data_IF_449117294658
#
_entry.id   IF_449117294658
#
_cell.length_a   1.000
_cell.length_b   1.000
_cell.length_c   1.000
_cell.angle_alpha   90.00
_cell.angle_beta   90.00
_cell.angle_gamma   90.00
#
_symmetry.space_group_name_H-M   'P 1'
#
loop_
_entity.id
_entity.type
_entity.pdbx_description
1 polymer ?
#
# COMPACT_ATOMS: atom_id res chain seq x y z
N UNK A 1 -0.45 -1.03 -13.91
CA UNK A 1 -1.76 -0.75 -12.99
C UNK A 1 -1.68 -0.54 -10.83
N UNK A 2 -2.28 -0.19 -10.48
CA UNK A 2 -2.65 -0.29 -9.36
C UNK A 2 -4.31 -0.32 -8.97
N UNK A 3 -4.48 -1.21 -7.53
CA UNK A 3 -5.64 -1.15 -7.28
C UNK A 3 -5.82 -0.96 -5.44
N UNK A 4 -7.11 -0.76 -5.21
CA UNK A 4 -7.25 -0.27 -3.80
C UNK A 4 -7.63 1.22 -3.90
N UNK A 5 -8.69 1.58 -2.95
CA UNK A 5 -9.56 2.98 -2.96
C UNK A 5 -10.52 3.02 -3.55
N UNK A 6 -11.13 4.15 -3.39
CA UNK A 6 -12.58 4.48 -4.42
C UNK A 6 -12.41 4.43 -5.73
N UNK A 7 -13.55 3.42 -6.58
CA UNK A 7 -13.31 2.99 -7.72
C UNK A 7 -12.77 1.81 -8.14
N UNK A 8 -12.07 1.29 -6.90
CA UNK A 8 -11.35 0.09 -7.35
C UNK A 8 -11.86 -1.02 -5.81
N UNK A 9 -10.83 -1.65 -5.00
CA UNK A 9 -11.21 -2.28 -4.01
C UNK A 9 -11.35 -1.44 -2.56
N UNK A 10 -12.76 -0.67 -2.26
CA UNK A 10 -12.78 -0.05 -1.23
C UNK A 10 -12.70 -0.52 0.22
N UNK A 11 -12.05 -0.07 1.03
CA UNK A 11 -11.85 -0.81 2.08
C UNK A 11 -10.13 -0.82 2.61
N UNK A 12 -9.67 -0.78 1.32
CA UNK A 12 -8.13 -0.72 1.00
C UNK A 12 -7.64 0.97 0.83
N UNK A 13 -6.59 1.32 1.25
CA UNK A 13 -5.90 2.52 0.45
C UNK A 13 -5.32 2.48 -0.47
N UNK A 14 -5.69 3.81 -1.22
CA UNK A 14 -5.75 4.16 -2.84
C UNK A 14 -4.12 3.52 -2.98
N UNK A 15 -4.39 2.65 -4.19
CA UNK A 15 -3.23 2.12 -4.80
C UNK A 15 -1.80 1.36 -4.31
N UNK A 16 -2.62 0.84 -2.70
CA UNK A 16 -1.65 0.21 -1.82
C UNK A 16 -1.89 -1.70 -2.21
N UNK A 17 -2.80 -1.96 -3.42
CA UNK A 17 -3.03 -3.39 -3.41
C UNK A 17 -1.82 -3.81 -4.50
N UNK A 18 -1.21 -4.78 -4.14
CA UNK A 18 0.01 -5.26 -5.40
C UNK A 18 1.27 -5.79 -4.70
N UNK A 19 2.30 -5.54 -5.69
CA UNK A 19 3.83 -5.56 -5.29
C UNK A 19 4.17 -4.79 -4.52
N UNK A 20 5.24 -5.29 -3.75
CA UNK A 20 5.87 -3.73 -3.17
C UNK A 20 7.23 -3.78 -3.23
N UNK A 21 8.17 -2.40 -3.04
CA UNK A 21 8.78 -2.58 -3.48
C UNK A 21 10.25 -3.48 -2.53
N UNK A 22 11.60 -3.58 -2.34
CA UNK A 22 12.52 -4.12 -1.44
C UNK A 22 12.64 -3.44 -0.42
N UNK A 23 12.81 -3.66 0.36
CA UNK A 23 12.95 -3.19 1.85
C UNK A 23 14.39 -2.64 1.78
N UNK A 24 14.87 -1.16 2.31
CA UNK A 24 16.49 -0.87 2.23
C UNK A 24 17.30 -1.97 3.16
N UNK A 25 18.23 -2.62 2.84
CA UNK A 25 19.27 -3.01 3.54
C UNK A 25 20.19 -2.35 3.72
N UNK A 26 20.24 -1.73 5.04
CA UNK A 26 21.14 -1.38 5.75
C UNK A 26 22.71 -1.86 6.01
N UNK A 27 23.61 -1.57 4.58
CA UNK A 27 24.72 -2.22 4.81
C UNK A 27 25.90 -1.08 5.86
N UNK A 28 26.10 -1.78 6.99
CA UNK A 28 27.14 -1.57 7.70
C UNK A 28 28.50 -2.28 7.34
N UNK A 29 29.35 -1.40 6.81
CA UNK A 29 30.70 -1.65 6.67
C UNK A 29 31.52 -1.35 7.34
N UNK A 30 32.75 -1.92 7.98
CA UNK A 30 33.50 -1.35 8.88
C UNK A 30 35.32 -1.59 7.97
N UNK A 31 35.78 -0.79 8.79
CA UNK A 31 37.07 -0.74 7.96
C UNK A 31 38.00 -2.41 8.98
N UNK A 32 38.05 -2.81 8.39
CA UNK A 32 38.70 -4.06 9.56
C UNK A 32 40.05 -3.31 9.96
N UNK A 33 40.42 -3.57 11.06
CA UNK A 33 41.49 -3.32 11.95
C UNK A 33 41.87 -4.72 11.38
N UNK A 34 43.26 -4.60 10.31
CA UNK A 34 44.16 -6.01 9.68
C UNK A 34 44.80 -6.15 10.68
N UNK A 35 45.69 -5.24 11.50
CA UNK A 35 46.73 -5.90 12.67
C UNK A 35 46.43 -4.79 14.14
N UNK A 36 47.43 -5.29 15.05
CA UNK A 36 47.51 -4.35 16.22
C UNK A 36 49.36 -3.87 16.38
N UNK A 37 49.50 -2.92 16.62
CA UNK A 37 50.98 -2.51 16.30
C UNK A 37 51.62 -3.17 17.40
N UNK A 38 52.89 -2.69 17.54
CA UNK A 38 53.85 -3.35 18.45
C UNK A 38 53.47 -2.86 20.24
N UNK A 39 52.69 -1.67 20.28
CA UNK A 39 52.45 -0.97 21.46
C UNK A 39 51.12 -1.20 21.57
N UNK A 40 50.24 -1.85 20.96
CA UNK A 40 48.80 -2.83 20.99
C UNK A 40 47.32 -1.99 20.56
N UNK A 41 48.08 -0.80 19.24
CA UNK A 41 47.26 0.31 18.97
C UNK A 41 46.76 -0.51 17.17
N UNK A 42 44.99 -0.48 17.23
CA UNK A 42 44.80 -0.54 16.09
C UNK A 42 45.51 -0.18 14.54
N UNK A 43 46.12 -1.04 13.52
CA UNK A 43 46.38 -0.72 12.05
C UNK A 43 44.82 -1.19 11.33
N UNK A 44 44.82 -0.32 10.11
CA UNK A 44 43.31 -0.60 9.11
C UNK A 44 43.71 -0.71 7.81
N UNK A 45 43.08 -1.79 7.49
CA UNK A 45 42.80 -2.47 6.47
C UNK A 45 42.28 -1.36 4.66
N UNK A 46 42.86 -1.34 3.59
CA UNK A 46 42.69 -0.61 2.50
C UNK A 46 41.00 -1.16 1.88
N UNK A 47 40.68 -1.71 2.46
CA UNK A 47 39.38 -2.38 1.69
C UNK A 47 38.49 -1.90 2.79
N UNK A 48 37.07 -1.22 2.25
CA UNK A 48 35.77 -0.44 2.38
C UNK A 48 34.86 -1.21 3.78
N UNK A 49 34.12 -0.31 4.12
CA UNK A 49 34.07 0.00 5.58
C UNK A 49 33.22 1.69 5.97
N UNK A 50 32.25 1.66 6.35
CA UNK A 50 31.13 3.12 6.54
C UNK A 50 31.24 3.57 7.91
N UNK A 51 32.52 4.36 8.01
CA UNK A 51 31.84 5.63 9.16
C UNK A 51 32.00 6.83 8.53
N UNK A 52 30.77 7.65 9.23
CA UNK A 52 31.03 9.49 9.01
C UNK A 52 32.35 9.75 9.98
N UNK A 53 33.37 11.16 8.67
CA UNK A 53 34.64 11.93 8.98
C UNK A 53 34.17 12.75 10.51
N UNK A 54 33.35 13.21 11.01
CA UNK A 54 33.68 14.14 12.13
C UNK A 54 33.35 13.76 13.11
N UNK A 55 33.19 12.22 13.71
CA UNK A 55 33.03 11.39 14.87
C UNK A 55 31.84 11.25 15.76
N UNK A 56 30.84 12.32 14.63
CA UNK A 56 29.55 12.14 14.87
C UNK A 56 28.83 11.24 14.13
N UNK A 57 27.68 10.43 15.06
CA UNK A 57 27.24 9.38 14.28
C UNK A 57 26.01 9.79 13.19
N UNK A 58 26.39 9.13 11.90
CA UNK A 58 25.37 9.32 11.25
C UNK A 58 24.43 8.61 10.96
N UNK A 59 23.67 8.56 11.24
CA UNK A 59 22.04 7.45 11.20
C UNK A 59 21.81 8.10 9.78
N UNK A 60 21.53 7.48 9.20
CA UNK A 60 20.33 7.37 8.30
C UNK A 60 19.17 6.91 8.88
N UNK A 61 18.17 7.17 8.74
CA UNK A 61 17.06 6.58 9.26
C UNK A 61 16.78 5.86 7.69
N UNK A 62 17.03 4.73 7.77
CA UNK A 62 16.83 3.34 6.64
C UNK A 62 15.08 3.87 6.28
N UNK A 63 14.21 4.28 5.55
CA UNK A 63 12.95 3.98 5.48
C UNK A 63 12.84 2.85 4.78
N UNK A 64 12.17 1.83 5.84
CA UNK A 64 12.11 0.41 5.97
C UNK A 64 10.79 0.04 4.84
N UNK A 65 9.73 1.54 4.96
CA UNK A 65 8.29 1.56 4.28
C UNK A 65 8.65 0.78 2.88
N UNK A 66 7.69 -0.20 2.79
CA UNK A 66 7.63 -0.91 1.43
C UNK A 66 6.67 -0.72 0.15
N UNK A 67 7.06 0.37 -0.40
CA UNK A 67 5.70 1.18 -1.20
C UNK A 67 5.54 0.42 -2.14
N UNK A 68 3.80 0.49 -2.63
CA UNK A 68 3.64 -0.50 -3.67
C UNK A 68 3.94 0.14 -4.92
N UNK A 69 4.56 -0.31 -5.97
CA UNK A 69 4.80 0.26 -7.12
C UNK A 69 3.95 -0.30 -8.13
N UNK A 70 2.74 -0.86 -7.97
CA UNK A 70 2.00 -1.79 -9.29
C UNK A 70 2.56 -3.04 -9.85
N UNK A 71 1.84 -3.17 -10.69
CA UNK A 71 2.31 -4.15 -11.61
C UNK A 71 1.87 -4.28 -13.26
N UNK A 72 1.66 -5.38 -13.65
CA UNK A 72 1.39 -5.62 -14.95
C UNK A 72 0.35 -6.22 -15.41
N UNK A 73 -0.56 -6.70 -14.53
CA UNK A 73 -1.71 -7.78 -14.22
C UNK A 73 -2.64 -6.95 -13.33
N UNK A 74 -3.52 -6.79 -13.26
CA UNK A 74 -5.03 -6.32 -13.10
C UNK A 74 -6.09 -7.39 -12.89
N UNK A 75 -6.77 -7.94 -11.54
CA UNK A 75 -7.90 -8.67 -11.73
C UNK A 75 -8.57 -7.63 -10.92
N UNK A 76 -10.03 -7.35 -11.06
CA UNK A 76 -11.15 -6.59 -10.45
C UNK A 76 -12.44 -7.13 -10.52
N UNK A 77 -13.21 -7.05 -9.49
CA UNK A 77 -14.72 -7.16 -9.70
C UNK A 77 -15.73 -6.73 -8.50
N UNK A 78 -16.74 -5.88 -8.66
CA UNK A 78 -17.80 -5.78 -7.86
C UNK A 78 -18.70 -5.71 -8.11
N UNK A 79 -19.25 -6.21 -6.84
CA UNK A 79 -21.10 -6.17 -6.85
C UNK A 79 -21.77 -5.52 -6.22
N UNK A 80 -22.80 -4.30 -6.81
CA UNK A 80 -23.79 -3.56 -5.91
C UNK A 80 -24.80 -4.13 -5.41
N UNK A 81 -25.39 -3.78 -4.16
CA UNK A 81 -27.03 -4.02 -4.64
C UNK A 81 -27.38 -3.13 -3.39
N UNK A 82 -28.52 -2.55 -4.36
CA UNK A 82 -28.90 -1.46 -3.95
C UNK A 82 -30.13 -1.27 -3.46
N UNK A 83 -30.10 -0.43 -2.26
CA UNK A 83 -31.48 -0.23 -1.48
C UNK A 83 -32.11 1.19 -1.18
N UNK A 84 -33.58 1.08 -1.01
CA UNK A 84 -34.19 2.56 -0.66
C UNK A 84 -33.74 2.62 0.99
N UNK A 85 -33.60 3.70 1.68
CA UNK A 85 -34.00 3.71 2.97
C UNK A 85 -34.86 4.28 3.35
N UNK A 86 -35.68 3.48 4.35
CA UNK A 86 -36.78 3.29 5.22
C UNK A 86 -37.35 4.77 5.65
N UNK A 87 -36.69 5.35 6.40
CA UNK A 87 -36.50 6.90 6.84
C UNK A 87 -36.82 8.28 5.85
N UNK A 88 -36.57 8.06 4.68
CA UNK A 88 -36.60 9.17 3.47
C UNK A 88 -37.65 9.20 2.46
N UNK A 89 -38.21 10.22 2.65
CA UNK A 89 -39.59 10.19 1.38
C UNK A 89 -38.80 10.34 0.08
N UNK A 90 -38.05 11.38 0.24
CA UNK A 90 -37.52 11.76 -0.75
C UNK A 90 -35.88 11.17 -1.34
N UNK A 91 -35.78 10.26 -1.78
CA UNK A 91 -34.39 9.46 -2.38
C UNK A 91 -34.12 9.91 -3.65
N UNK A 92 -35.00 10.87 -4.70
CA UNK A 92 -34.11 10.87 -5.43
C UNK A 92 -32.97 11.36 -6.07
N UNK A 93 -32.24 12.45 -4.91
CA UNK A 93 -30.89 12.81 -4.71
C UNK A 93 -30.01 12.06 -3.87
N UNK A 94 -30.29 10.64 -3.34
CA UNK A 94 -29.69 10.21 -2.92
C UNK A 94 -29.87 8.54 -3.24
N UNK A 95 -28.82 7.69 -3.30
CA UNK A 95 -28.19 6.52 -3.51
C UNK A 95 -27.35 5.67 -2.38
N UNK A 96 -27.96 4.34 -2.06
CA UNK A 96 -27.52 3.55 -1.00
C UNK A 96 -27.47 1.97 -1.75
N UNK A 97 -26.27 1.31 -1.32
CA UNK A 97 -25.95 0.50 -1.69
C UNK A 97 -25.38 -0.44 -0.16
N UNK A 98 -24.95 -1.66 -0.50
CA UNK A 98 -24.40 -2.59 0.15
C UNK A 98 -23.18 -2.85 -1.05
N UNK A 99 -22.15 -3.34 -0.81
CA UNK A 99 -21.24 -3.99 -2.08
C UNK A 99 -20.41 -4.67 -1.43
N UNK A 100 -19.77 -6.23 -2.28
CA UNK A 100 -18.71 -6.79 -2.11
C UNK A 100 -17.89 -5.96 -3.35
N UNK A 101 -16.47 -5.58 -3.07
CA UNK A 101 -15.61 -6.03 -3.84
C UNK A 101 -14.33 -6.67 -3.81
N UNK A 102 -13.73 -7.05 -4.73
CA UNK A 102 -12.60 -7.82 -4.90
C UNK A 102 -11.73 -7.57 -6.24
N UNK A 103 -10.17 -7.39 -5.44
CA UNK A 103 -9.32 -7.06 -6.77
C UNK A 103 -7.86 -7.39 -6.14
N UNK A 104 -6.86 -7.42 -7.10
CA UNK A 104 -5.41 -7.38 -6.51
C UNK A 104 -4.74 -6.92 -7.72
N UNK A 105 -3.43 -6.33 -7.86
CA UNK A 105 -2.02 -6.34 -8.86
C UNK A 105 -1.40 -7.29 -8.61
N UNK A 106 -0.89 -7.86 -9.77
CA UNK A 106 0.07 -8.86 -9.89
C UNK A 106 0.91 -8.28 -10.73
N UNK A 107 2.49 -8.36 -10.83
CA UNK A 107 3.70 -8.42 -12.02
C UNK A 107 4.50 -10.00 -12.00
N UNK A 108 4.27 -10.08 -13.49
CA UNK A 108 5.20 -11.52 -14.36
C UNK A 108 6.47 -11.31 -14.06
N UNK A 109 7.34 -10.12 -13.72
CA UNK A 109 8.93 -9.69 -13.55
C UNK A 109 9.28 -9.55 -11.72
N UNK A 110 8.80 -10.42 -11.28
CA UNK A 110 9.37 -10.34 -9.43
C UNK A 110 10.79 -10.81 -8.97
N UNK A 111 11.42 -9.28 -9.17
CA UNK A 111 12.81 -10.33 -8.27
C UNK A 111 12.46 -10.56 -7.03
N UNK A 112 13.43 -11.35 -6.27
CA UNK A 112 13.70 -11.91 -5.10
C UNK A 112 13.33 -11.58 -4.07
N UNK A 113 13.44 -10.09 -3.78
CA UNK A 113 13.70 -9.15 -2.72
C UNK A 113 12.57 -8.50 -2.39
N UNK A 114 11.83 -8.52 -3.89
CA UNK A 114 10.77 -7.77 -3.75
C UNK A 114 9.33 -7.91 -2.77
N UNK A 115 9.03 -7.58 -1.84
CA UNK A 115 7.68 -7.78 -0.67
C UNK A 115 6.39 -8.08 -1.61
N UNK A 116 6.08 -9.11 -1.08
CA UNK A 116 4.04 -9.33 -2.05
C UNK A 116 3.96 -9.40 -3.15
N UNK A 117 5.02 -9.72 -4.21
CA UNK A 117 5.24 -9.75 -5.64
C UNK A 117 4.93 -10.91 -5.95
N UNK A 118 4.14 -11.05 -6.49
CA UNK A 118 3.78 -12.45 -7.31
C UNK A 118 2.76 -12.50 -9.07
N UNK A 119 3.48 -13.44 -9.66
CA UNK A 119 3.04 -14.09 -11.00
C UNK A 119 1.42 -13.79 -10.59
N UNK A 120 0.12 -14.17 -11.28
CA UNK A 120 -1.17 -14.15 -11.29
C UNK A 120 -1.45 -15.28 -10.43
N UNK A 121 -1.68 -15.06 -9.14
CA UNK A 121 -2.10 -15.89 -7.94
C UNK A 121 -3.49 -15.68 -7.18
N UNK A 122 -4.32 -16.29 -7.67
CA UNK A 122 -6.08 -16.13 -7.11
C UNK A 122 -6.03 -16.05 -5.76
N UNK A 123 -4.59 -17.10 -4.60
CA UNK A 123 -4.70 -17.01 -3.50
C UNK A 123 -4.79 -15.56 -2.70
N UNK A 124 -4.29 -14.73 -3.88
CA UNK A 124 -3.43 -13.48 -3.50
C UNK A 124 -5.25 -12.50 -3.74
N UNK A 125 -6.08 -12.74 -4.04
CA UNK A 125 -7.01 -12.09 -4.27
C UNK A 125 -7.17 -11.14 -2.95
N UNK A 126 -7.62 -9.92 -2.70
CA UNK A 126 -8.03 -9.48 -1.58
C UNK A 126 -9.21 -8.82 -1.97
N UNK A 127 -10.62 -8.94 -0.74
CA UNK A 127 -11.94 -8.60 -1.43
C UNK A 127 -11.97 -7.59 0.30
N UNK A 128 -13.51 -7.29 0.12
CA UNK A 128 -13.78 -6.12 0.98
C UNK A 128 -15.47 -6.21 0.99
N UNK A 129 -16.14 -5.61 2.07
CA UNK A 129 -17.72 -5.54 2.36
C UNK A 129 -18.42 -4.37 2.51
N UNK A 130 -18.96 -4.05 2.04
CA UNK A 130 -19.54 -2.38 2.78
C UNK A 130 -20.65 -1.83 2.79
N UNK A 131 -20.78 -0.52 3.16
CA UNK A 131 -22.12 0.33 2.43
C UNK A 131 -21.73 1.76 1.91
N UNK A 132 -22.58 1.49 0.73
CA UNK A 132 -21.89 2.83 -0.17
C UNK A 132 -23.13 3.98 0.06
N UNK A 133 -23.02 5.42 0.10
CA UNK A 133 -23.65 6.88 0.22
C UNK A 133 -23.42 7.64 -1.04
N UNK A 134 -24.27 7.81 -1.90
CA UNK A 134 -23.80 8.78 -2.86
C UNK A 134 -25.30 9.64 -3.28
N UNK A 135 -24.29 11.37 -3.09
CA UNK A 135 -25.55 12.08 -2.55
C UNK A 135 -25.18 13.17 -3.59
N UNK A 136 -26.34 13.44 -4.70
CA UNK A 136 -26.24 14.44 -5.19
C UNK A 136 -26.45 15.85 -4.63
N UNK A 137 -25.27 16.62 -4.25
CA UNK A 137 -25.32 18.34 -3.64
C UNK A 137 -25.57 19.61 -4.68
N UNK A 138 -25.72 20.69 -3.78
CA UNK A 138 -25.75 22.20 -5.07
C UNK A 138 -24.25 21.62 -5.09
N UNK A 139 -22.83 20.91 -4.75
CA UNK A 139 -21.84 20.98 -5.46
C UNK A 139 -21.30 20.07 -5.68
N UNK A 140 -22.05 19.16 -6.46
CA UNK A 140 -21.71 17.69 -7.24
C UNK A 140 -22.05 16.54 -6.59
N UNK A 141 -22.08 15.38 -7.53
CA UNK A 141 -22.05 14.33 -6.21
C UNK A 141 -20.58 14.37 -5.51
N UNK A 142 -21.42 13.56 -4.16
CA UNK A 142 -20.32 13.29 -2.92
C UNK A 142 -20.61 11.55 -3.01
N UNK A 143 -19.97 10.79 -2.63
CA UNK A 143 -19.76 9.52 -2.20
C UNK A 143 -19.00 8.89 -1.33
N UNK A 144 -19.76 8.57 -0.14
CA UNK A 144 -18.64 7.80 0.93
C UNK A 144 -19.14 6.45 1.16
N UNK A 145 -17.93 5.60 1.22
CA UNK A 145 -18.10 4.23 1.94
C UNK A 145 -17.43 4.37 2.98
N UNK A 146 -18.04 3.01 3.89
CA UNK A 146 -17.56 2.37 4.85
C UNK A 146 -17.56 1.03 4.86
N UNK A 147 -15.93 0.20 4.72
CA UNK A 147 -15.87 -0.70 4.23
C UNK A 147 -15.39 -1.74 5.13
N UNK A 148 -15.28 -2.95 5.10
CA UNK A 148 -14.08 -3.92 5.75
C UNK A 148 -13.49 -4.73 5.11
N UNK A 149 -12.18 -4.52 4.78
CA UNK A 149 -11.70 -5.90 4.38
C UNK A 149 -11.91 -6.98 4.68
N UNK A 150 -11.28 -7.87 4.41
CA UNK A 150 -11.75 -9.18 5.25
C UNK A 150 -10.63 -10.16 4.38
N UNK A 151 -9.53 -10.02 3.41
CA UNK A 151 -8.60 -10.81 3.56
C UNK A 151 -6.68 -9.15 2.95
N UNK A 152 -6.77 -9.02 4.17
CA UNK A 152 -5.74 -8.07 3.90
C UNK A 152 -4.54 -9.05 4.63
N UNK A 153 -3.09 -8.58 3.53
CA UNK A 153 -1.84 -8.86 3.40
C UNK A 153 -1.29 -8.33 4.72
N UNK A 154 -0.06 -9.06 4.81
CA UNK A 154 0.82 -7.61 5.78
C UNK A 154 1.24 -6.52 5.44
N UNK A 155 1.46 -6.39 4.09
CA UNK A 155 1.75 -4.95 3.67
C UNK A 155 0.46 -4.16 3.13
N UNK A 156 -0.50 -4.84 3.49
CA UNK A 156 -1.53 -3.87 2.35
C UNK A 156 -2.28 -3.10 3.65
N UNK A 157 -2.53 -1.89 3.16
CA UNK A 157 -3.17 -0.60 4.16
C UNK A 157 -4.35 -0.86 4.00
N UNK A 158 -4.82 -0.51 5.26
CA UNK A 158 -6.39 -0.46 5.14
C UNK A 158 -6.87 1.10 5.55
N UNK A 159 -7.72 1.12 4.82
CA UNK A 159 -8.56 2.73 4.77
C UNK A 159 -10.41 2.33 4.88
N UNK A 160 -10.62 2.19 6.11
CA UNK A 160 -12.21 1.70 6.27
C UNK A 160 -13.37 2.70 6.03
N UNK A 161 -12.79 3.58 6.16
CA UNK A 161 -14.20 5.33 6.09
C UNK A 161 -13.32 5.93 4.76
N UNK A 162 -13.78 6.38 3.42
CA UNK A 162 -13.69 6.96 1.98
C UNK A 162 -14.38 7.77 1.88
N UNK A 163 -14.10 8.82 1.07
CA UNK A 163 -14.83 9.54 0.73
C UNK A 163 -14.31 10.63 -0.72
N UNK A 164 -15.36 10.62 -1.59
CA UNK A 164 -14.83 11.10 -2.77
C UNK A 164 -15.96 12.17 -3.26
N UNK A 165 -15.58 13.77 -3.53
CA UNK A 165 -16.18 14.56 -4.15
C UNK A 165 -16.11 14.82 -5.54
N UNK A 166 -17.20 14.98 -6.30
CA UNK A 166 -16.74 14.86 -7.83
C UNK A 166 -15.46 15.41 -8.66
N UNK A 167 -15.14 14.25 -9.04
CA UNK A 167 -14.04 14.56 -10.03
C UNK A 167 -13.77 15.63 -10.56
N UNK A 168 -12.99 16.63 -10.44
CA UNK A 168 -12.46 18.02 -10.76
C UNK A 168 -11.69 17.18 -12.35
N UNK A 169 -12.35 17.90 -13.85
CA UNK A 169 -11.53 17.17 -14.71
C UNK A 169 -10.36 18.43 -15.09
#
# INVERSE_FOLDING_TARGET
>A
FFAGGFGSVRGYESNTLGPRSTPADIYAAQRPVVEFDADGNPVFGTQYAYYRTDGELVYFQADNEVDPFGGDILVEGSAELLFPLPFIKDQSQIRTGFFLDVGNVFDTDCGSTQAACYDLDFGEMRYSVGVGLTWVTGFGPMSFSLAKPLNSGEYDQEEVFQFTLGRGF
#
